data_IF_494345694038
#
_entry.id   IF_494345694038
#
_cell.length_a   1.000
_cell.length_b   1.000
_cell.length_c   1.000
_cell.angle_alpha   90.00
_cell.angle_beta   90.00
_cell.angle_gamma   90.00
#
_symmetry.space_group_name_H-M   'P 1'
#
loop_
_entity.id
_entity.type
_entity.pdbx_description
1 polymer ?
#
# COMPACT_ATOMS: atom_id res chain seq x y z
N UNK A 1 4.76 -27.94 -6.06
CA UNK A 1 4.76 -26.27 -6.75
C UNK A 1 5.31 -24.99 -6.68
N UNK A 2 6.68 -24.71 -6.68
CA UNK A 2 6.91 -23.59 -5.88
C UNK A 2 6.30 -22.55 -6.52
N UNK A 3 5.61 -22.21 -7.73
CA UNK A 3 5.26 -21.08 -8.05
C UNK A 3 4.08 -21.36 -7.40
N UNK A 4 3.47 -22.05 -6.64
CA UNK A 4 1.74 -21.85 -6.29
C UNK A 4 1.95 -20.79 -5.01
N UNK A 5 2.56 -20.75 -4.17
CA UNK A 5 3.15 -19.95 -2.85
C UNK A 5 3.11 -18.22 -3.96
N UNK A 6 4.29 -18.46 -4.54
CA UNK A 6 3.74 -16.76 -5.81
C UNK A 6 2.78 -16.26 -6.34
N UNK A 7 2.09 -17.38 -7.47
CA UNK A 7 0.93 -17.17 -7.90
C UNK A 7 -0.21 -16.81 -6.89
N UNK A 8 -0.24 -17.37 -5.87
CA UNK A 8 -1.42 -17.37 -5.21
C UNK A 8 -1.27 -15.62 -4.11
N UNK A 9 0.46 -15.20 -4.04
CA UNK A 9 0.41 -14.20 -3.76
C UNK A 9 -0.01 -12.95 -4.30
N UNK A 10 0.46 -12.90 -5.97
CA UNK A 10 -0.21 -12.18 -7.27
C UNK A 10 -1.75 -12.66 -7.33
N UNK A 11 -2.35 -13.53 -6.92
CA UNK A 11 -3.60 -13.42 -7.20
C UNK A 11 -4.59 -12.55 -6.20
N UNK A 12 -3.92 -12.47 -4.93
CA UNK A 12 -4.15 -11.61 -3.82
C UNK A 12 -4.00 -10.26 -3.48
N UNK A 13 -2.87 -9.94 -4.89
CA UNK A 13 -2.58 -8.61 -5.12
C UNK A 13 -3.59 -8.10 -6.21
N UNK A 14 -4.31 -6.60 -5.21
CA UNK A 14 -4.91 -5.68 -5.89
C UNK A 14 -4.64 -4.33 -5.95
N UNK A 15 -4.77 -3.75 -6.92
CA UNK A 15 -4.54 -2.17 -6.99
C UNK A 15 -5.18 -1.61 -5.30
N UNK A 16 -3.92 -0.21 -5.56
CA UNK A 16 -4.40 0.36 -4.66
C UNK A 16 -6.00 0.83 -3.89
N UNK A 17 -6.51 0.83 -4.86
CA UNK A 17 -7.95 1.56 -4.29
C UNK A 17 -8.61 0.19 -3.63
N UNK A 18 -8.11 -0.75 -3.36
CA UNK A 18 -8.87 -1.87 -2.74
C UNK A 18 -8.53 -1.65 -0.89
N UNK A 19 -7.42 -0.57 -0.85
CA UNK A 19 -6.97 -0.35 0.57
C UNK A 19 -7.67 0.91 0.72
N UNK A 20 -8.17 1.44 0.16
CA UNK A 20 -8.99 2.73 0.10
C UNK A 20 -10.00 2.98 1.77
N UNK A 21 -10.38 1.91 2.09
CA UNK A 21 -11.48 2.07 3.45
C UNK A 21 -10.49 2.09 4.11
N UNK A 22 -9.40 1.27 4.28
CA UNK A 22 -8.54 1.34 5.85
C UNK A 22 -7.77 2.44 5.76
N UNK A 23 -7.60 3.07 4.71
CA UNK A 23 -6.79 4.50 4.39
C UNK A 23 -7.38 5.59 4.96
N UNK A 24 -8.45 6.04 4.57
CA UNK A 24 -9.73 6.38 4.82
C UNK A 24 -9.37 6.61 6.47
N UNK A 25 -9.82 5.23 7.27
CA UNK A 25 -9.36 5.21 8.19
C UNK A 25 -8.36 5.81 9.34
N UNK A 26 -7.52 5.66 8.34
CA UNK A 26 -6.32 6.14 9.27
C UNK A 26 -5.63 7.25 9.15
N UNK A 27 -5.71 7.49 8.06
CA UNK A 27 -5.30 8.87 7.51
C UNK A 27 -6.32 10.00 7.71
N UNK A 28 -7.46 10.09 8.08
CA UNK A 28 -8.92 10.69 7.49
C UNK A 28 -9.05 11.34 6.49
N UNK A 29 -8.52 10.84 5.48
CA UNK A 29 -8.43 11.17 4.15
C UNK A 29 -8.70 10.30 2.73
N UNK A 30 -9.24 10.68 1.77
CA UNK A 30 -9.53 10.52 0.76
C UNK A 30 -7.73 9.69 0.50
N UNK A 31 -7.35 8.98 0.36
CA UNK A 31 -5.91 8.85 0.03
C UNK A 31 -5.70 7.92 -2.05
N UNK A 32 -6.75 7.64 -1.89
CA UNK A 32 -6.42 6.82 -3.28
C UNK A 32 -5.85 7.49 -4.39
N UNK A 33 -6.38 8.74 -4.43
CA UNK A 33 -5.71 9.74 -5.11
C UNK A 33 -4.23 10.61 -4.84
N UNK A 34 -3.60 10.29 -3.64
CA UNK A 34 -2.53 10.65 -3.25
C UNK A 34 -1.38 10.51 -4.04
N UNK A 35 -0.30 11.19 -4.49
CA UNK A 35 0.77 10.94 -4.89
C UNK A 35 1.54 10.87 -4.00
N UNK A 36 2.48 9.80 -4.65
CA UNK A 36 3.58 9.18 -3.64
C UNK A 36 4.69 8.91 -4.76
N UNK A 37 6.00 8.77 -4.42
CA UNK A 37 7.14 8.18 -5.21
C UNK A 37 8.02 7.05 -4.54
N UNK A 38 8.23 6.01 -5.43
CA UNK A 38 9.25 4.86 -4.50
C UNK A 38 10.50 5.21 -4.28
N UNK A 39 10.94 5.00 -3.17
CA UNK A 39 11.79 5.32 -2.58
C UNK A 39 13.29 4.58 -3.27
N UNK A 40 12.89 3.11 -3.86
CA UNK A 40 13.66 2.50 -4.40
C UNK A 40 14.05 2.72 -6.20
N UNK A 41 13.01 2.88 -6.59
CA UNK A 41 13.21 2.98 -8.11
C UNK A 41 12.79 4.65 -9.09
N UNK A 42 12.03 5.54 -7.50
CA UNK A 42 12.00 6.70 -8.48
C UNK A 42 10.87 6.46 -8.95
N UNK A 43 10.14 5.75 -9.25
CA UNK A 43 8.65 5.80 -9.65
C UNK A 43 7.43 7.04 -8.94
N UNK A 44 7.00 7.55 -9.45
CA UNK A 44 5.45 8.51 -9.41
C UNK A 44 4.49 7.48 -9.10
N UNK A 45 3.97 7.60 -8.81
CA UNK A 45 2.37 7.03 -8.37
C UNK A 45 1.26 7.30 -7.71
N UNK A 46 0.17 7.32 -7.82
CA UNK A 46 -0.67 7.34 -6.99
C UNK A 46 -0.94 5.95 -6.32
N UNK A 47 -1.71 6.19 -4.82
CA UNK A 47 -1.38 5.06 -4.06
C UNK A 47 -2.67 3.84 -4.86
N UNK A 48 -3.94 4.83 -5.44
CA UNK A 48 -4.36 3.67 -5.56
C UNK A 48 -3.96 3.13 -7.29
N UNK A 49 -3.10 3.06 -7.49
CA UNK A 49 -2.37 2.76 -8.99
C UNK A 49 -1.60 1.83 -7.90
N UNK A 50 -0.85 1.62 -6.78
CA UNK A 50 0.24 0.66 -6.21
C UNK A 50 -0.60 -0.90 -6.12
N UNK A 51 0.24 -1.73 -6.31
CA UNK A 51 -0.15 -3.20 -6.05
C UNK A 51 -0.42 -3.18 -3.93
N UNK A 52 -1.32 -3.80 -3.98
CA UNK A 52 -2.10 -3.60 -2.76
C UNK A 52 -2.26 -5.35 -2.40
N UNK A 53 -1.86 -5.67 -0.88
CA UNK A 53 -2.31 -7.33 -0.24
C UNK A 53 -2.71 -6.94 0.86
N UNK A 54 -4.04 -6.72 0.67
CA UNK A 54 -4.86 -6.48 1.66
C UNK A 54 -5.42 -7.94 2.60
N UNK A 55 -5.04 -7.98 3.85
CA UNK A 55 -5.08 -9.03 4.35
C UNK A 55 -5.09 -8.72 6.09
N UNK A 56 -6.27 -8.73 6.55
CA UNK A 56 -7.02 -8.42 7.79
C UNK A 56 -5.48 -9.02 8.67
N UNK A 57 -4.98 -7.98 9.94
CA UNK A 57 -5.15 -7.02 10.55
C UNK A 57 -4.66 -5.58 9.42
N UNK A 58 -3.90 -6.00 7.89
CA UNK A 58 -3.48 -4.91 7.62
C UNK A 58 -3.10 -4.87 6.47
N UNK A 59 -2.09 -3.99 5.81
CA UNK A 59 -2.04 -4.13 4.19
C UNK A 59 -0.75 -3.63 4.05
N UNK A 60 -0.41 -4.04 2.88
CA UNK A 60 0.98 -3.71 2.57
C UNK A 60 0.82 -2.85 0.71
N UNK A 61 1.54 -1.79 0.55
CA UNK A 61 1.57 -1.35 -0.79
C UNK A 61 2.35 -1.93 -1.15
N UNK A 62 2.65 -2.21 -2.65
CA UNK A 62 4.30 -1.63 -3.33
C UNK A 62 4.32 -1.17 -4.31
N UNK A 63 5.12 -0.64 -4.63
CA UNK A 63 5.70 -0.21 -6.56
C UNK A 63 5.24 -1.19 -7.66
N UNK A 64 4.27 -1.04 -8.42
CA UNK A 64 4.34 -1.98 -9.38
C UNK A 64 4.99 -1.82 -10.74
N UNK A 65 6.32 -1.11 -10.29
CA UNK A 65 7.27 -1.24 -11.41
C UNK A 65 8.43 -2.06 -10.75
N UNK A 66 8.86 -1.51 -9.22
CA UNK A 66 9.70 -2.70 -8.99
C UNK A 66 9.93 -3.88 -7.67
N UNK A 67 8.22 -3.86 -7.58
CA UNK A 67 7.65 -4.54 -6.02
C UNK A 67 7.96 -3.72 -5.57
N UNK A 68 8.68 -3.28 -4.77
CA UNK A 68 9.30 -3.15 -2.92
C UNK A 68 8.12 -2.45 -2.18
N UNK A 69 8.66 -2.51 -1.28
CA UNK A 69 6.80 -2.26 -0.38
C UNK A 69 7.15 -0.60 -0.07
N UNK A 70 6.50 -0.03 -0.29
CA UNK A 70 5.96 1.80 -0.05
C UNK A 70 5.35 2.07 1.36
N UNK A 71 5.06 1.01 1.85
CA UNK A 71 4.24 1.55 3.08
C UNK A 71 3.46 0.44 3.53
N UNK A 72 3.30 -0.02 5.08
CA UNK A 72 2.58 -1.04 5.85
C UNK A 72 1.71 -0.86 6.50
N UNK A 73 0.28 -1.11 6.62
CA UNK A 73 -0.29 -0.54 7.80
C UNK A 73 -1.02 -1.33 8.34
N UNK A 74 -0.71 -1.74 9.85
CA UNK A 74 -1.61 -2.82 10.77
C UNK A 74 -2.07 -2.17 11.72
N UNK A 75 -3.74 -2.55 11.75
CA UNK A 75 -4.64 -1.54 13.15
C UNK A 75 -4.82 -2.36 13.79
N UNK A 76 -4.71 -2.53 14.74
CA UNK A 76 -4.84 -2.82 16.31
C UNK A 76 -6.04 -2.78 16.76
N UNK A 77 -6.75 -3.16 17.93
CA UNK A 77 -7.85 -2.80 18.85
C UNK A 77 -6.98 -1.47 19.82
N UNK A 78 -5.42 -1.79 20.06
CA UNK A 78 -4.98 -0.44 20.89
C UNK A 78 -3.92 0.00 20.03
N UNK A 79 -3.50 0.31 18.81
CA UNK A 79 -3.10 0.93 18.14
C UNK A 79 -3.10 0.88 16.72
N UNK A 80 -2.58 2.12 15.69
CA UNK A 80 -2.42 1.61 14.43
C UNK A 80 -0.83 2.09 14.12
N UNK A 81 -0.29 1.08 13.05
CA UNK A 81 1.04 1.32 13.25
C UNK A 81 1.33 1.50 11.89
N UNK A 82 2.08 2.61 11.01
CA UNK A 82 2.23 2.78 10.04
C UNK A 82 3.73 2.85 9.42
N UNK A 83 4.15 2.19 8.88
CA UNK A 83 5.53 2.18 8.21
C UNK A 83 5.65 2.52 6.68
N UNK A 84 5.98 3.65 6.50
CA UNK A 84 6.11 4.18 5.00
C UNK A 84 7.80 4.28 4.49
N UNK A 85 8.62 4.02 4.86
CA UNK A 85 9.77 3.72 5.14
C UNK A 85 10.55 4.11 2.86
N UNK A 86 9.17 3.15 2.74
CA UNK A 86 9.50 2.86 1.33
C UNK A 86 9.28 3.85 0.13
N UNK A 87 8.28 5.00 1.14
CA UNK A 87 7.79 6.27 -0.06
C UNK A 87 8.70 7.53 0.40
N UNK A 88 9.08 8.58 -0.56
CA UNK A 88 9.63 9.66 -0.31
C UNK A 88 8.85 10.45 0.06
N UNK A 89 7.45 10.65 -0.16
CA UNK A 89 6.46 11.11 0.51
C UNK A 89 5.43 10.83 0.03
N UNK A 90 4.30 11.38 0.76
CA UNK A 90 2.83 10.81 1.16
C UNK A 90 2.05 12.61 1.02
N UNK A 91 1.74 12.64 -0.01
CA UNK A 91 0.80 13.90 -0.36
C UNK A 91 -0.51 13.78 0.36
N UNK A 92 -0.93 14.73 0.91
CA UNK A 92 -2.43 14.07 1.46
C UNK A 92 -3.10 15.51 1.41
N UNK A 93 -4.21 15.17 0.82
CA UNK A 93 -5.01 16.53 0.17
C UNK A 93 -5.75 16.92 1.43
N UNK A 94 -5.91 18.10 2.06
CA UNK A 94 -6.94 18.96 3.02
C UNK A 94 -8.10 19.34 2.70
#
# INVERSE_FOLDING_TARGET
>A
MSQNGDDMNKAMMVDGNAAGGMLYDVFSAEMTASPTECAHCGRHEQIGELLAFVHAPGIILRCPACENVLMRVVKTGEFTYVDARGAVYLRIAK
#
